data_IF_562195641030
#
_entry.id   IF_562195641030
#
_cell.length_a   1.000
_cell.length_b   1.000
_cell.length_c   1.000
_cell.angle_alpha   90.00
_cell.angle_beta   90.00
_cell.angle_gamma   90.00
#
_symmetry.space_group_name_H-M   'P 1'
#
loop_
_entity.id
_entity.type
_entity.pdbx_description
1 polymer ?
#
# COMPACT_ATOMS: atom_id res chain seq x y z
N UNK A 1 25.56 -15.52 12.69
CA UNK A 1 23.71 -15.16 11.94
C UNK A 1 24.09 -14.29 11.54
N UNK A 2 23.94 -15.10 9.41
CA UNK A 2 23.78 -14.50 8.59
C UNK A 2 22.63 -12.75 8.79
N UNK A 3 23.27 -11.86 8.60
CA UNK A 3 22.79 -10.30 8.69
C UNK A 3 21.70 -10.79 7.64
N UNK A 4 20.62 -11.13 7.48
CA UNK A 4 19.48 -10.72 6.69
C UNK A 4 18.73 -9.01 7.43
N UNK A 5 19.72 -8.57 6.55
CA UNK A 5 19.19 -6.95 5.78
C UNK A 5 18.42 -6.64 5.06
N UNK A 6 17.69 -6.46 4.64
CA UNK A 6 16.44 -6.30 3.48
C UNK A 6 17.16 -5.35 2.58
N UNK A 7 17.74 -4.23 2.95
CA UNK A 7 17.65 -2.70 2.57
C UNK A 7 19.43 -2.15 2.56
N UNK A 8 20.10 -3.38 3.49
CA UNK A 8 21.68 -3.71 3.24
C UNK A 8 22.08 -3.44 2.17
N UNK A 9 22.81 -2.34 1.70
CA UNK A 9 23.53 -1.98 0.42
C UNK A 9 23.97 -2.95 0.17
N UNK A 10 23.51 -4.11 -1.28
CA UNK A 10 24.54 -4.66 -1.61
C UNK A 10 25.39 -4.51 -2.91
N UNK A 11 24.88 -3.79 -3.93
CA UNK A 11 24.95 -3.38 -5.29
C UNK A 11 25.77 -2.40 -5.04
N UNK A 12 26.86 -2.05 -6.19
CA UNK A 12 27.13 -1.02 -6.69
C UNK A 12 26.32 0.23 -7.54
N UNK A 13 26.75 1.50 -7.58
CA UNK A 13 25.74 2.89 -8.31
C UNK A 13 25.42 1.90 -9.10
N UNK A 14 26.14 1.55 -10.34
CA UNK A 14 25.44 0.94 -11.48
C UNK A 14 24.92 -0.16 -11.72
N UNK A 15 24.98 -0.83 -10.60
CA UNK A 15 24.29 -1.86 -10.94
C UNK A 15 22.95 -1.64 -10.24
N UNK A 16 22.81 -0.83 -9.41
CA UNK A 16 21.48 -0.27 -8.94
C UNK A 16 20.72 0.31 -10.06
N UNK A 17 21.60 1.28 -10.58
CA UNK A 17 20.64 2.00 -12.01
C UNK A 17 19.91 0.73 -12.74
N UNK A 18 21.18 -0.53 -13.06
CA UNK A 18 20.06 -1.21 -14.42
C UNK A 18 19.30 -1.96 -13.91
N UNK A 19 18.77 -2.48 -12.41
CA UNK A 19 18.13 -3.32 -11.46
C UNK A 19 16.69 -1.98 -11.23
N UNK A 20 16.82 -0.63 -11.13
CA UNK A 20 16.00 0.33 -10.76
C UNK A 20 15.05 0.35 -12.39
N UNK A 21 15.98 0.36 -13.43
CA UNK A 21 15.49 0.81 -14.70
C UNK A 21 14.56 -0.30 -15.44
N UNK A 22 15.43 -1.79 -14.80
CA UNK A 22 14.39 -3.31 -15.34
C UNK A 22 13.26 -3.40 -14.44
N UNK A 23 13.65 -2.20 -13.34
CA UNK A 23 12.23 -2.78 -12.57
C UNK A 23 10.97 -1.62 -13.19
N UNK A 24 11.17 -0.36 -13.12
CA UNK A 24 10.18 0.93 -13.40
C UNK A 24 9.76 0.62 -14.66
N UNK A 25 10.70 0.35 -15.99
CA UNK A 25 10.49 0.35 -17.56
C UNK A 25 9.79 -1.03 -18.21
N UNK A 26 10.53 -1.99 -17.60
CA UNK A 26 9.69 -3.23 -17.95
C UNK A 26 8.58 -3.66 -18.00
N UNK A 27 7.64 -3.69 -19.02
CA UNK A 27 5.87 -3.42 -18.60
C UNK A 27 5.81 -5.13 -19.03
N UNK A 28 4.04 -5.56 -18.70
CA UNK A 28 3.42 -6.13 -19.18
C UNK A 28 4.20 -8.04 -18.60
N UNK A 29 3.75 -9.15 -18.87
CA UNK A 29 4.27 -10.63 -18.63
C UNK A 29 5.68 -10.68 -18.00
N UNK A 30 6.56 -9.74 -18.47
CA UNK A 30 7.95 -10.09 -17.93
C UNK A 30 8.65 -8.85 -16.70
N UNK A 31 7.53 -8.27 -16.29
CA UNK A 31 7.41 -7.38 -15.62
C UNK A 31 8.19 -7.95 -14.14
N UNK A 32 9.39 -7.22 -13.79
CA UNK A 32 9.58 -8.15 -12.35
C UNK A 32 8.35 -7.38 -11.26
N UNK A 33 8.67 -8.32 -10.47
CA UNK A 33 7.02 -8.75 -9.58
C UNK A 33 7.38 -7.49 -8.09
N UNK A 34 8.93 -7.48 -8.11
CA UNK A 34 9.45 -7.48 -6.60
C UNK A 34 10.26 -6.03 -6.95
N UNK A 35 10.29 -4.83 -6.28
CA UNK A 35 11.27 -4.14 -6.06
C UNK A 35 12.98 -4.96 -6.16
N UNK A 36 14.08 -4.46 -6.62
CA UNK A 36 14.80 -4.86 -6.34
C UNK A 36 15.85 -4.66 -5.00
N UNK A 37 16.32 -5.76 -4.28
CA UNK A 37 17.01 -5.61 -2.61
C UNK A 37 17.88 -5.07 -2.80
N UNK A 38 18.64 -4.11 -1.58
CA UNK A 38 19.92 -4.17 -1.41
C UNK A 38 20.45 -2.69 -2.42
N UNK A 39 19.60 -2.19 -3.12
CA UNK A 39 19.59 -0.83 -3.95
C UNK A 39 20.04 0.15 -2.76
N UNK A 40 21.13 1.06 -2.89
CA UNK A 40 20.64 2.09 -1.82
C UNK A 40 19.24 3.57 -1.98
N UNK A 41 18.88 3.29 -0.73
CA UNK A 41 17.00 4.08 -0.94
C UNK A 41 17.44 5.34 -1.44
N UNK A 42 18.98 6.21 -1.47
CA UNK A 42 18.47 7.30 -1.81
C UNK A 42 18.99 7.45 -3.51
N UNK A 43 19.56 6.31 -3.85
CA UNK A 43 19.75 6.26 -5.29
C UNK A 43 18.59 5.99 -6.41
N UNK A 44 17.38 5.10 -5.17
CA UNK A 44 16.13 4.61 -5.90
C UNK A 44 15.24 6.00 -5.77
N UNK A 45 15.12 6.76 -5.17
CA UNK A 45 14.73 8.48 -4.78
C UNK A 45 15.25 9.10 -5.94
N UNK A 46 16.65 8.92 -6.32
CA UNK A 46 17.24 10.13 -7.39
C UNK A 46 16.58 9.34 -8.69
N UNK A 47 17.13 8.03 -8.75
CA UNK A 47 16.20 7.81 -9.92
C UNK A 47 14.60 8.26 -10.32
N UNK A 48 13.94 7.93 -9.69
CA UNK A 48 12.37 8.02 -9.36
C UNK A 48 12.42 9.59 -9.77
N UNK A 49 13.09 10.63 -9.65
CA UNK A 49 13.26 11.74 -9.63
C UNK A 49 13.61 12.15 -11.15
N UNK A 50 14.59 11.10 -11.75
CA UNK A 50 15.52 11.76 -12.58
C UNK A 50 14.33 11.41 -13.94
N UNK A 51 13.95 9.76 -14.04
CA UNK A 51 13.88 9.06 -15.18
C UNK A 51 12.24 8.52 -14.98
N UNK A 52 11.48 8.93 -14.13
CA UNK A 52 9.95 8.65 -14.32
C UNK A 52 9.76 10.17 -14.72
N UNK A 53 8.56 10.42 -15.90
CA UNK A 53 8.25 11.80 -16.38
C UNK A 53 6.65 11.58 -16.48
N UNK A 54 5.88 12.64 -16.49
CA UNK A 54 4.57 12.88 -16.30
C UNK A 54 3.44 11.94 -17.33
N UNK A 55 4.05 12.14 -18.43
CA UNK A 55 3.74 11.33 -19.68
C UNK A 55 3.98 9.87 -19.66
N UNK A 56 4.63 9.32 -18.73
CA UNK A 56 4.82 7.96 -18.71
C UNK A 56 3.59 6.84 -18.75
N UNK A 57 4.00 5.65 -19.43
CA UNK A 57 2.95 4.36 -19.18
C UNK A 57 2.33 4.75 -17.49
N UNK A 58 1.00 4.08 -17.59
CA UNK A 58 0.89 3.72 -16.35
C UNK A 58 1.41 2.46 -15.56
N UNK A 59 1.65 2.01 -16.21
CA UNK A 59 3.07 0.90 -15.88
C UNK A 59 4.14 1.27 -15.06
N UNK A 60 4.62 2.09 -15.78
CA UNK A 60 5.57 3.00 -14.27
C UNK A 60 5.20 3.45 -13.46
N UNK A 61 3.77 4.16 -13.63
CA UNK A 61 3.78 4.35 -11.97
C UNK A 61 3.05 3.33 -11.28
N UNK A 62 3.00 2.22 -12.18
CA UNK A 62 2.30 1.26 -10.97
C UNK A 62 3.82 0.69 -10.45
N UNK A 63 5.13 0.42 -11.33
CA UNK A 63 6.02 -0.07 -10.43
C UNK A 63 6.66 1.12 -9.91
N UNK A 64 6.79 2.68 -10.32
CA UNK A 64 7.54 3.68 -9.34
C UNK A 64 6.60 3.33 -7.63
N UNK A 65 5.07 2.90 -7.90
CA UNK A 65 4.46 3.09 -6.37
C UNK A 65 5.08 2.48 -5.79
N UNK A 66 5.17 1.10 -5.84
CA UNK A 66 5.84 -0.08 -5.39
C UNK A 66 7.34 0.29 -4.96
N UNK A 67 8.27 0.76 -5.51
CA UNK A 67 9.49 0.72 -5.56
C UNK A 67 9.36 2.19 -4.57
N UNK A 68 8.72 3.34 -4.59
CA UNK A 68 8.62 4.67 -3.02
C UNK A 68 8.02 3.88 -2.21
N UNK A 69 6.90 2.90 -2.40
CA UNK A 69 6.50 2.60 -1.11
C UNK A 69 7.59 1.69 -0.24
N UNK A 70 8.54 0.82 -0.58
CA UNK A 70 9.68 -0.58 -0.95
C UNK A 70 10.47 0.26 0.12
N UNK A 71 11.21 1.48 -0.82
CA UNK A 71 12.27 2.31 -0.13
C UNK A 71 11.84 3.56 0.31
N UNK A 72 10.47 4.12 0.98
CA UNK A 72 10.28 5.06 1.38
C UNK A 72 10.53 6.25 0.88
N UNK A 73 10.44 6.20 -0.18
CA UNK A 73 10.90 7.34 -1.08
C UNK A 73 9.52 8.93 -1.51
N UNK A 74 10.00 9.81 -1.43
CA UNK A 74 9.07 10.76 -1.39
C UNK A 74 9.38 11.91 -3.00
N UNK A 75 10.28 11.87 -3.75
CA UNK A 75 11.09 12.09 -4.96
C UNK A 75 10.31 12.19 -5.92
N UNK A 76 9.10 11.15 -6.36
CA UNK A 76 8.30 10.60 -7.04
C UNK A 76 7.14 11.78 -6.86
N UNK A 77 7.07 12.34 -6.08
CA UNK A 77 5.54 13.03 -5.39
C UNK A 77 5.68 14.08 -6.25
N UNK A 78 6.43 14.95 -6.67
CA UNK A 78 6.51 16.12 -7.81
C UNK A 78 5.90 15.54 -8.89
N UNK A 79 6.19 14.50 -9.61
CA UNK A 79 6.22 14.53 -11.07
C UNK A 79 4.96 13.68 -11.05
N UNK A 80 4.54 12.64 -10.13
CA UNK A 80 3.16 12.45 -9.85
C UNK A 80 1.81 13.66 -9.40
N UNK A 81 2.31 14.84 -9.09
CA UNK A 81 1.59 15.74 -8.99
C UNK A 81 1.49 16.52 -10.55
N UNK A 82 2.44 16.55 -11.16
CA UNK A 82 1.95 16.86 -12.59
C UNK A 82 1.67 16.39 -13.72
N UNK A 83 1.81 14.82 -13.29
CA UNK A 83 0.65 13.56 -14.28
C UNK A 83 -0.63 13.55 -13.98
N UNK A 84 -0.93 13.73 -12.72
CA UNK A 84 -2.73 14.37 -12.29
C UNK A 84 -3.01 15.58 -12.98
N UNK A 85 -1.82 16.40 -13.52
CA UNK A 85 -2.30 17.78 -13.96
C UNK A 85 -2.61 17.55 -15.48
N UNK A 86 -1.81 16.63 -16.35
CA UNK A 86 -2.08 16.57 -17.48
C UNK A 86 -3.04 15.48 -18.13
N UNK A 87 -4.00 14.19 -17.37
CA UNK A 87 -4.96 13.77 -18.13
C UNK A 87 -5.71 14.52 -19.47
N UNK A 88 -5.57 13.08 -20.14
CA UNK A 88 -6.52 13.57 -21.58
C UNK A 88 -8.07 13.21 -21.13
N UNK A 89 -7.93 12.35 -20.62
CA UNK A 89 -9.37 11.61 -20.17
C UNK A 89 -9.38 10.14 -20.85
N UNK A 90 -8.34 9.60 -21.78
CA UNK A 90 -7.95 8.45 -21.80
C UNK A 90 -7.81 7.08 -21.24
N UNK A 91 -8.18 6.02 -20.90
CA UNK A 91 -8.32 4.50 -20.38
C UNK A 91 -7.04 4.65 -19.86
N UNK A 92 -5.67 4.49 -20.62
CA UNK A 92 -3.95 5.08 -20.38
C UNK A 92 -3.66 5.82 -18.77
N UNK A 93 -4.78 7.54 -19.10
CA UNK A 93 -4.04 8.70 -18.17
C UNK A 93 -4.82 8.17 -17.34
N UNK A 94 -5.92 7.64 -17.35
CA UNK A 94 -6.48 7.94 -16.14
C UNK A 94 -6.12 6.42 -15.17
N UNK A 95 -5.95 5.59 -15.56
CA UNK A 95 -4.83 4.67 -15.07
C UNK A 95 -3.28 5.24 -14.26
N UNK A 96 -2.90 5.70 -15.22
CA UNK A 96 -1.84 6.67 -14.42
C UNK A 96 -1.76 7.17 -13.38
N UNK A 97 -3.24 8.18 -13.82
CA UNK A 97 -3.40 9.44 -12.50
C UNK A 97 -4.09 8.40 -11.23
N UNK A 98 -4.51 6.92 -11.22
CA UNK A 98 -4.87 6.54 -10.08
C UNK A 98 -3.71 6.00 -8.97
N UNK A 99 -2.63 5.24 -10.24
CA UNK A 99 -1.11 4.87 -9.10
C UNK A 99 -0.40 6.17 -9.08
N UNK A 100 -0.48 7.38 -9.39
CA UNK A 100 0.09 9.07 -9.63
C UNK A 100 -0.64 9.31 -8.20
N UNK A 101 -1.81 9.04 -7.46
CA UNK A 101 -2.50 9.54 -6.67
C UNK A 101 -2.65 8.52 -5.44
N UNK A 102 -2.37 7.05 -5.57
CA UNK A 102 -1.47 6.35 -4.55
C UNK A 102 0.22 6.57 -4.23
N UNK A 103 0.99 7.07 -5.10
CA UNK A 103 2.10 7.75 -4.67
C UNK A 103 1.71 8.87 -3.80
N UNK A 104 1.28 9.99 -4.26
CA UNK A 104 1.01 11.30 -3.69
C UNK A 104 0.56 10.75 -2.12
N UNK A 105 -0.83 9.74 -2.33
CA UNK A 105 -1.22 9.51 -0.59
C UNK A 105 -0.34 8.70 0.41
N UNK A 106 0.71 7.78 0.10
CA UNK A 106 1.49 7.41 0.26
C UNK A 106 2.49 8.34 0.91
N UNK A 107 3.12 9.59 0.14
CA UNK A 107 4.65 9.72 0.67
C UNK A 107 4.09 11.67 0.28
N UNK A 108 3.05 11.59 -0.08
CA UNK A 108 2.71 13.31 0.07
C UNK A 108 2.71 14.22 1.00
N UNK A 109 2.57 15.16 1.49
CA UNK A 109 2.05 16.53 2.27
C UNK A 109 0.66 15.98 2.34
N UNK A 110 -0.01 16.46 3.38
CA UNK A 110 -1.38 16.35 3.50
C UNK A 110 -2.37 17.06 2.59
N UNK A 111 -1.79 18.33 2.24
CA UNK A 111 -2.36 19.13 1.10
C UNK A 111 -2.50 18.38 -0.23
N UNK A 112 -1.03 17.99 -0.56
CA UNK A 112 -1.23 17.00 -2.20
C UNK A 112 -1.80 16.00 -2.07
N UNK A 113 -1.84 15.50 -1.13
CA UNK A 113 -2.90 13.97 -0.65
C UNK A 113 -4.65 14.67 -1.24
N UNK A 114 -5.10 15.75 -0.32
CA UNK A 114 -6.16 16.43 -0.43
C UNK A 114 -6.47 16.85 -2.40
N UNK A 115 -5.40 17.29 -2.61
CA UNK A 115 -5.90 17.83 -4.12
C UNK A 115 -5.48 17.06 -4.71
N UNK A 116 -4.80 15.76 -5.03
CA UNK A 116 -5.30 14.35 -5.74
C UNK A 116 -6.51 13.79 -5.25
N UNK A 117 -7.17 13.57 -4.48
CA UNK A 117 -8.34 13.40 -4.41
C UNK A 117 -9.23 14.07 -5.10
N UNK A 118 -9.20 15.78 -5.29
CA UNK A 118 -9.98 15.99 -5.45
C UNK A 118 -9.60 16.29 -7.02
N UNK A 119 -8.68 15.71 -7.73
CA UNK A 119 -8.48 16.06 -8.98
C UNK A 119 -8.93 14.40 -9.56
N UNK A 120 -8.87 13.42 -8.92
CA UNK A 120 -9.46 12.30 -9.17
C UNK A 120 -11.36 12.11 -9.32
N UNK A 121 -11.77 12.88 -8.01
CA UNK A 121 -13.01 13.31 -8.34
C UNK A 121 -13.76 13.93 -9.47
N UNK A 122 -12.60 14.79 -10.09
CA UNK A 122 -12.74 15.53 -11.42
C UNK A 122 -13.48 14.37 -12.44
N UNK A 123 -12.02 13.15 -12.39
CA UNK A 123 -11.87 12.29 -13.43
C UNK A 123 -13.00 11.05 -13.74
N UNK A 124 -13.54 11.40 -12.65
CA UNK A 124 -14.92 10.17 -12.02
C UNK A 124 -15.93 10.67 -12.84
N UNK A 125 -15.48 11.65 -13.52
CA UNK A 125 -16.73 12.43 -14.27
C UNK A 125 -16.80 12.40 -15.72
N UNK A 126 -15.55 11.28 -16.16
CA UNK A 126 -15.37 10.95 -17.63
C UNK A 126 -15.82 9.73 -17.97
N UNK A 127 -16.65 9.17 -19.13
CA UNK A 127 -17.27 7.95 -19.60
C UNK A 127 -16.10 6.91 -19.53
N UNK A 128 -14.45 7.17 -19.56
CA UNK A 128 -13.74 6.25 -19.45
C UNK A 128 -13.31 5.97 -18.28
N UNK A 129 -14.13 6.29 -17.12
CA UNK A 129 -13.84 6.38 -15.59
C UNK A 129 -14.52 4.63 -15.33
N UNK A 130 -15.35 4.55 -16.04
CA UNK A 130 -16.37 3.67 -15.89
C UNK A 130 -15.57 1.82 -15.19
N UNK A 131 -14.70 1.74 -16.34
CA UNK A 131 -13.81 0.70 -16.09
C UNK A 131 -12.79 0.74 -15.23
N UNK A 132 -12.83 1.63 -14.51
CA UNK A 132 -11.78 2.10 -13.92
C UNK A 132 -12.17 2.31 -12.09
N UNK A 133 -13.14 2.29 -12.00
CA UNK A 133 -14.06 2.74 -10.79
C UNK A 133 -13.25 1.52 -8.92
N UNK A 134 -13.02 0.44 -9.62
CA UNK A 134 -11.94 -0.27 -8.66
C UNK A 134 -10.35 0.23 -8.24
N UNK A 135 -9.99 1.04 -8.99
CA UNK A 135 -8.64 1.20 -9.42
C UNK A 135 -9.19 2.71 -8.34
N UNK A 136 -9.88 3.28 -8.56
CA UNK A 136 -10.34 4.60 -8.10
C UNK A 136 -10.36 4.22 -6.52
N UNK A 137 -11.54 3.77 -6.18
CA UNK A 137 -11.56 3.36 -4.30
C UNK A 137 -10.23 2.98 -3.90
N UNK A 138 -9.25 2.06 -4.36
CA UNK A 138 -8.28 1.54 -4.12
C UNK A 138 -7.31 3.26 -3.82
N UNK A 139 -7.38 4.02 -4.68
CA UNK A 139 -7.06 5.27 -4.75
C UNK A 139 -7.36 6.11 -3.58
N UNK A 140 -8.49 5.83 -3.47
CA UNK A 140 -9.18 6.81 -2.11
C UNK A 140 -9.06 6.33 -0.81
N UNK A 141 -8.58 4.94 -0.56
CA UNK A 141 -8.47 4.35 0.66
C UNK A 141 -6.79 4.94 0.91
N UNK A 142 -5.71 4.76 -0.14
CA UNK A 142 -4.29 5.35 -0.23
C UNK A 142 -4.76 6.77 0.52
N UNK A 143 -5.14 7.93 -0.48
CA UNK A 143 -5.37 9.41 -0.09
C UNK A 143 -5.89 9.84 0.98
N UNK A 144 -6.80 8.70 2.38
CA UNK A 144 -6.77 8.70 3.10
C UNK A 144 -6.06 8.62 4.13
N UNK A 145 -6.26 9.75 5.32
CA UNK A 145 -7.04 10.86 5.80
C UNK A 145 -7.29 11.93 5.45
N UNK A 146 -6.51 12.33 4.12
CA UNK A 146 -6.51 13.83 3.88
C UNK A 146 -7.20 14.45 2.88
N UNK A 147 -8.08 13.50 2.32
CA UNK A 147 -9.08 13.52 1.21
C UNK A 147 -10.34 13.58 1.65
N UNK A 148 -11.35 14.57 0.70
CA UNK A 148 -12.71 14.38 0.89
C UNK A 148 -13.32 13.41 0.01
N UNK A 149 -14.16 12.50 -0.20
CA UNK A 149 -14.69 11.71 -0.32
C UNK A 149 -16.89 12.71 -1.01
N UNK A 150 -16.81 13.70 -1.07
CA UNK A 150 -17.99 14.70 -0.71
C UNK A 150 -17.86 14.08 -2.74
N UNK A 151 -17.51 14.97 -3.14
CA UNK A 151 -17.65 15.39 -4.44
C UNK A 151 -17.61 13.78 -5.67
N UNK A 152 -16.75 12.47 -5.17
CA UNK A 152 -17.01 11.41 -5.53
C UNK A 152 -18.40 11.23 -5.37
N UNK A 153 -18.66 11.15 -3.84
CA UNK A 153 -20.17 10.73 -3.71
C UNK A 153 -21.68 11.41 -4.28
N UNK A 154 -21.16 12.90 -4.48
CA UNK A 154 -22.01 13.69 -5.15
C UNK A 154 -22.09 13.54 -6.87
N UNK A 155 -21.04 12.75 -7.42
CA UNK A 155 -21.45 12.21 -8.66
C UNK A 155 -22.49 11.31 -8.63
N UNK A 156 -22.18 10.19 -8.00
CA UNK A 156 -22.74 9.02 -7.84
C UNK A 156 -24.15 8.92 -7.48
N UNK A 157 -24.56 9.87 -6.65
CA UNK A 157 -25.78 10.60 -6.08
C UNK A 157 -26.81 11.09 -7.16
N UNK A 158 -25.59 11.15 -8.44
CA UNK A 158 -27.08 11.82 -9.82
C UNK A 158 -26.34 10.65 -11.08
N UNK A 159 -25.35 9.52 -10.84
CA UNK A 159 -25.45 9.13 -11.67
C UNK A 159 -26.24 7.58 -11.66
N UNK A 160 -25.86 7.06 -10.18
CA UNK A 160 -26.73 6.02 -10.29
C UNK A 160 -28.31 6.00 -10.37
N UNK A 161 -29.18 7.03 -10.24
CA UNK A 161 -30.51 6.74 -10.65
C UNK A 161 -30.81 6.95 -11.69
N UNK A 162 -29.72 7.66 -12.59
CA UNK A 162 -30.06 7.63 -14.05
C UNK A 162 -30.08 6.32 -14.69
N UNK A 163 -28.80 5.44 -14.16
CA UNK A 163 -28.19 3.64 -14.82
C UNK A 163 -29.04 2.72 -14.45
N UNK A 164 -29.57 3.10 -13.18
CA UNK A 164 -30.84 2.89 -12.42
C UNK A 164 -32.13 2.27 -13.23
N UNK A 165 -32.91 3.16 -14.30
CA UNK A 165 -33.94 3.53 -15.05
C UNK A 165 -34.10 2.24 -16.35
N UNK A 166 -32.72 2.04 -16.55
CA UNK A 166 -32.32 1.54 -17.80
C UNK A 166 -31.72 -0.38 -17.51
N UNK A 167 -31.46 -0.43 -16.54
CA UNK A 167 -30.78 -1.49 -16.16
C UNK A 167 -31.34 -3.28 -16.34
N UNK A 168 -32.90 -2.81 -16.61
CA UNK A 168 -33.28 -4.09 -17.41
C UNK A 168 -33.13 -4.09 -18.58
N UNK A 169 -32.95 -3.32 -19.26
CA UNK A 169 -33.31 -2.69 -21.25
C UNK A 169 -31.75 -3.09 -21.64
N UNK A 170 -30.66 -2.78 -20.63
CA UNK A 170 -29.36 -3.03 -21.88
C UNK A 170 -28.05 -3.69 -20.33
N UNK A 171 -27.69 -4.73 -20.56
CA UNK A 171 -26.49 -5.45 -19.84
C UNK A 171 -25.56 -4.76 -19.67
N UNK A 172 -24.80 -3.62 -20.80
CA UNK A 172 -23.81 -2.84 -20.40
C UNK A 172 -24.38 -1.81 -19.08
N UNK A 173 -25.40 -1.44 -19.55
CA UNK A 173 -25.76 -0.35 -18.28
C UNK A 173 -26.42 -1.07 -17.04
N UNK A 174 -26.58 -2.86 -16.97
CA UNK A 174 -26.81 -2.93 -16.02
C UNK A 174 -25.15 -3.35 -15.08
N UNK A 175 -24.16 -3.84 -16.16
CA UNK A 175 -22.60 -3.65 -15.46
C UNK A 175 -21.91 -2.31 -14.98
N UNK A 176 -22.19 -1.06 -15.76
CA UNK A 176 -22.03 -0.26 -15.41
C UNK A 176 -22.26 0.19 -13.99
N UNK A 177 -23.88 0.26 -13.80
CA UNK A 177 -25.02 0.68 -12.18
C UNK A 177 -24.31 -0.21 -11.15
N UNK A 178 -23.27 -1.57 -11.63
CA UNK A 178 -23.23 -2.93 -10.78
C UNK A 178 -22.02 -2.06 -10.10
N UNK A 179 -20.80 -1.62 -10.83
CA UNK A 179 -19.40 -1.12 -10.83
C UNK A 179 -19.36 0.11 -10.15
N UNK A 180 -20.74 1.78 -10.95
CA UNK A 180 -20.60 2.70 -9.94
C UNK A 180 -20.91 1.97 -8.60
N UNK A 181 -22.14 1.60 -8.42
CA UNK A 181 -22.72 1.29 -6.83
C UNK A 181 -21.30 0.65 -6.14
N UNK A 182 -20.83 -0.51 -6.41
CA UNK A 182 -19.49 -0.98 -5.83
C UNK A 182 -18.73 0.05 -5.15
N UNK A 183 -18.31 0.79 -6.24
CA UNK A 183 -17.56 2.18 -5.56
C UNK A 183 -18.34 3.06 -4.66
N UNK A 184 -19.57 3.47 -4.97
CA UNK A 184 -20.28 4.45 -3.85
C UNK A 184 -20.79 3.54 -2.25
N UNK A 185 -21.13 2.33 -2.79
CA UNK A 185 -22.00 1.95 -1.40
C UNK A 185 -20.96 1.11 -0.80
N UNK A 186 -19.56 0.80 -1.14
CA UNK A 186 -18.75 -0.22 -0.68
C UNK A 186 -17.22 0.77 -0.47
N UNK A 187 -16.22 1.15 -1.49
CA UNK A 187 -15.38 1.60 -0.96
C UNK A 187 -15.16 3.05 -0.75
N UNK A 188 -15.73 3.85 -0.78
CA UNK A 188 -15.62 4.75 -0.70
C UNK A 188 -16.16 4.97 0.36
N UNK A 189 -17.62 4.12 1.47
CA UNK A 189 -17.54 4.51 2.80
C UNK A 189 -15.81 3.84 3.34
N UNK A 190 -15.47 2.70 2.87
CA UNK A 190 -14.59 1.96 3.27
C UNK A 190 -13.62 2.85 3.27
N UNK A 191 -12.70 3.83 2.63
CA UNK A 191 -11.93 5.25 2.09
C UNK A 191 -12.07 5.76 3.70
N UNK A 192 -13.54 6.14 4.10
CA UNK A 192 -13.81 7.30 4.98
C UNK A 192 -13.65 6.81 6.41
N UNK A 193 -13.69 4.90 6.22
CA UNK A 193 -13.72 4.29 8.06
C UNK A 193 -12.09 4.15 7.90
N UNK A 194 -11.28 3.47 7.05
CA UNK A 194 -9.86 3.99 6.77
C UNK A 194 -9.22 4.93 7.37
N UNK A 195 -9.62 6.35 6.82
CA UNK A 195 -9.29 7.55 7.15
C UNK A 195 -9.48 7.79 8.39
N UNK A 196 -10.92 7.25 9.05
CA UNK A 196 -10.86 7.79 10.64
C UNK A 196 -9.56 7.20 11.62
N UNK A 197 -9.54 5.69 10.83
CA UNK A 197 -8.70 4.24 11.84
C UNK A 197 -7.13 5.19 11.75
N UNK A 198 -7.05 5.72 10.55
CA UNK A 198 -5.73 6.37 10.34
C UNK A 198 -5.70 7.33 11.07
N UNK A 199 -6.66 8.23 10.83
CA UNK A 199 -6.33 9.40 11.69
C UNK A 199 -6.45 9.69 13.36
N UNK A 200 -7.12 8.51 13.66
CA UNK A 200 -6.94 7.96 15.24
C UNK A 200 -5.60 7.51 15.93
N UNK A 201 -5.09 6.60 15.46
CA UNK A 201 -3.39 6.41 15.43
C UNK A 201 -2.58 7.55 15.16
N UNK A 202 -2.55 8.72 14.01
CA UNK A 202 -1.68 9.45 14.04
C UNK A 202 -1.97 10.46 15.09
N UNK A 203 -2.95 10.96 15.75
CA UNK A 203 -3.37 11.50 16.76
C UNK A 203 -2.81 11.13 18.04
N UNK A 204 -2.37 9.76 18.41
CA UNK A 204 -1.87 9.20 19.33
C UNK A 204 -0.61 9.49 19.31
N UNK A 205 0.53 9.34 20.73
CA UNK A 205 1.53 8.96 20.51
C UNK A 205 2.62 7.86 20.10
N UNK A 206 3.09 7.16 19.64
CA UNK A 206 3.50 5.93 19.28
C UNK A 206 3.36 4.92 20.33
N UNK A 207 4.19 4.95 21.98
CA UNK A 207 3.92 3.88 22.33
C UNK A 207 2.42 3.66 22.79
N UNK A 208 1.08 4.55 22.91
CA UNK A 208 -0.02 3.86 22.69
C UNK A 208 -0.58 3.65 22.08
N UNK A 209 -0.51 3.70 20.09
CA UNK A 209 -0.59 3.27 18.94
C UNK A 209 -0.08 2.06 18.94
N UNK A 210 0.95 1.81 19.18
CA UNK A 210 2.12 0.11 18.52
C UNK A 210 0.93 -0.83 18.76
N UNK A 211 0.26 -1.18 19.89
CA UNK A 211 -0.56 -1.82 19.74
C UNK A 211 -1.53 -2.68 18.58
N UNK A 212 -2.16 -1.31 18.09
CA UNK A 212 -3.24 -1.39 17.23
C UNK A 212 -2.33 -1.23 15.75
N UNK A 213 -1.20 -0.72 15.98
CA UNK A 213 -0.42 -0.89 14.52
C UNK A 213 0.31 -2.18 14.37
N UNK A 214 0.47 -2.81 15.23
CA UNK A 214 1.52 -4.50 15.09
C UNK A 214 0.02 -5.15 14.52
N UNK A 215 -1.12 -4.66 15.13
CA UNK A 215 -2.21 -5.88 15.06
C UNK A 215 -2.83 -5.87 13.33
N UNK A 216 -2.55 -4.56 12.72
CA UNK A 216 -2.63 -4.22 11.86
C UNK A 216 -1.97 -5.02 10.59
N UNK A 217 -0.44 -4.46 11.07
CA UNK A 217 0.54 -4.76 10.46
C UNK A 217 0.28 -6.62 10.35
N UNK A 218 0.18 -7.55 11.41
CA UNK A 218 0.00 -8.44 11.13
C UNK A 218 -1.26 -9.44 10.90
N UNK A 219 -2.12 -8.44 9.77
CA UNK A 219 -3.26 -8.97 10.03
C UNK A 219 -4.12 -9.82 10.90
N UNK A 220 -4.04 -9.53 12.20
CA UNK A 220 -4.68 -9.75 13.65
C UNK A 220 -6.06 -8.81 14.35
N UNK A 221 -6.12 -7.58 13.57
CA UNK A 221 -7.49 -6.89 13.67
C UNK A 221 -8.29 -6.78 13.20
N UNK A 222 -9.28 -6.23 13.44
CA UNK A 222 -10.38 -6.15 13.12
C UNK A 222 -10.62 -5.18 11.71
N UNK A 223 -9.34 -4.01 11.42
CA UNK A 223 -9.09 -3.73 10.29
C UNK A 223 -8.00 -3.89 9.41
N UNK A 224 -7.99 -4.86 8.63
CA UNK A 224 -7.19 -4.52 7.60
C UNK A 224 -7.66 -4.61 6.30
N UNK A 225 -6.36 -4.15 5.68
CA UNK A 225 -6.69 -4.28 4.05
C UNK A 225 -4.76 -4.07 3.86
N UNK A 226 -4.84 -4.99 2.44
CA UNK A 226 -3.41 -4.51 1.62
C UNK A 226 -2.68 -3.32 2.29
N UNK A 227 -3.06 -2.44 1.82
CA UNK A 227 -2.74 -0.80 1.72
C UNK A 227 -2.65 -0.66 3.23
N UNK A 228 -3.30 -0.77 4.24
CA UNK A 228 -3.45 -0.86 5.44
C UNK A 228 -2.55 -1.42 6.35
N UNK A 229 -2.23 -2.47 5.89
CA UNK A 229 -1.03 -2.88 6.59
C UNK A 229 0.64 -2.50 5.87
N UNK A 230 0.47 -2.22 4.43
CA UNK A 230 2.15 -1.59 4.10
C UNK A 230 2.00 -0.47 5.28
N UNK A 231 0.84 0.41 5.18
CA UNK A 231 1.12 1.64 5.91
C UNK A 231 1.03 1.72 7.57
N UNK A 232 0.47 0.55 7.70
CA UNK A 232 1.02 0.66 9.42
C UNK A 232 2.77 -0.03 9.58
N UNK A 233 3.19 -1.21 8.32
CA UNK A 233 4.32 -1.35 8.64
C UNK A 233 5.63 0.21 8.29
N UNK A 234 4.67 0.82 7.30
CA UNK A 234 4.75 2.47 7.40
C UNK A 234 5.43 3.22 8.79
N UNK A 235 4.39 3.00 9.44
CA UNK A 235 4.69 3.62 10.81
C UNK A 235 5.53 3.55 11.76
N UNK A 236 5.19 1.97 11.52
CA UNK A 236 5.95 1.30 13.00
C UNK A 236 7.77 1.24 13.07
N UNK A 237 7.74 1.51 11.67
CA UNK A 237 9.68 1.66 10.97
C UNK A 237 9.30 2.96 11.51
N UNK A 238 9.01 3.99 11.08
CA UNK A 238 9.44 5.74 11.56
C UNK A 238 9.38 5.92 13.44
N UNK A 239 8.43 4.88 13.70
CA UNK A 239 8.15 4.68 15.31
C UNK A 239 9.77 4.29 16.05
N UNK A 240 9.74 3.35 15.45
CA UNK A 240 10.87 2.06 15.81
C UNK A 240 12.53 2.83 15.88
N UNK A 241 12.78 3.92 14.88
CA UNK A 241 13.78 4.39 14.59
C UNK A 241 14.49 5.13 15.43
N UNK A 242 12.87 5.87 16.23
CA UNK A 242 13.24 7.19 17.18
C UNK A 242 12.90 6.14 18.89
N UNK A 243 11.86 5.14 18.83
CA UNK A 243 11.47 4.77 20.37
C UNK A 243 11.20 2.91 19.38
N UNK A 244 12.00 2.30 19.95
CA UNK A 244 11.92 0.64 19.48
C UNK A 244 11.42 -0.20 20.34
N UNK A 245 11.49 0.15 21.78
CA UNK A 245 10.95 -0.89 23.21
C UNK A 245 9.43 -0.97 23.16
N UNK A 246 8.55 0.21 23.02
CA UNK A 246 7.62 -0.09 23.19
C UNK A 246 6.84 -0.92 21.64
N UNK A 247 7.53 -0.88 20.93
CA UNK A 247 6.92 -1.52 19.56
C UNK A 247 7.76 -2.69 19.97
N UNK A 248 8.62 -3.02 20.35
CA UNK A 248 9.01 -4.37 20.53
C UNK A 248 8.04 -4.99 21.46
N UNK A 249 7.87 -4.40 22.52
CA UNK A 249 6.66 -4.82 23.61
C UNK A 249 5.41 -5.31 23.14
N UNK A 250 5.03 -4.46 21.88
CA UNK A 250 3.44 -4.68 20.97
C UNK A 250 4.17 -6.14 20.13
N UNK A 251 4.66 -5.77 19.74
CA UNK A 251 5.28 -7.25 18.56
C UNK A 251 5.20 -8.64 19.47
N UNK A 252 5.78 -8.29 20.57
CA UNK A 252 6.25 -9.79 21.47
C UNK A 252 4.94 -10.33 22.48
N UNK A 253 4.05 -8.98 22.58
CA UNK A 253 2.91 -9.60 23.08
C UNK A 253 1.52 -10.25 22.56
N UNK A 254 1.83 -9.48 20.86
CA UNK A 254 0.75 -9.82 19.91
C UNK A 254 1.50 -11.29 19.63
N UNK A 255 2.43 -11.39 19.27
CA UNK A 255 3.19 -13.14 18.48
C UNK A 255 2.69 -14.19 20.46
N UNK A 256 3.25 -13.98 21.60
CA UNK A 256 2.27 -14.42 22.58
C UNK A 256 0.99 -14.75 22.81
N UNK A 257 -0.02 -13.70 21.93
CA UNK A 257 -1.27 -14.05 21.90
C UNK A 257 -1.72 -14.84 20.36
N UNK A 258 -1.03 -15.08 19.67
CA UNK A 258 -1.09 -15.91 18.04
C UNK A 258 -0.30 -17.04 18.79
N UNK A 259 0.51 -17.18 19.51
CA UNK A 259 1.01 -18.62 19.92
C UNK A 259 0.05 -19.91 20.99
N UNK A 260 -0.50 -18.73 21.59
CA UNK A 260 -1.06 -19.17 22.26
C UNK A 260 -3.30 -19.17 22.10
N UNK A 261 -3.23 -18.58 21.64
CA UNK A 261 -4.75 -18.72 20.68
C UNK A 261 -4.90 -20.31 20.50
N UNK A 262 -6.12 -20.57 20.83
CA UNK A 262 -6.22 -22.33 21.07
C UNK A 262 -7.47 -22.20 19.43
N UNK A 263 -8.44 -21.12 18.93
CA UNK A 263 -8.76 -21.09 17.72
C UNK A 263 -7.95 -21.50 16.85
N UNK A 264 -6.79 -21.01 16.37
CA UNK A 264 -5.91 -21.18 15.69
C UNK A 264 -4.73 -22.50 16.07
N UNK A 265 -4.94 -23.07 14.12
CA UNK A 265 -4.47 -24.35 13.94
C UNK A 265 -2.76 -24.33 14.26
N UNK A 266 -1.91 -25.29 13.97
CA UNK A 266 -0.72 -25.15 14.21
C UNK A 266 -0.35 -24.26 13.23
N UNK A 267 -0.61 -24.37 11.57
CA UNK A 267 0.11 -23.79 10.27
C UNK A 267 -0.16 -22.45 10.68
N UNK A 268 -1.64 -22.29 10.95
CA UNK A 268 -2.14 -20.39 10.97
C UNK A 268 -1.14 -19.64 12.59
N UNK A 269 -0.55 -20.52 13.66
CA UNK A 269 -0.41 -19.66 14.13
C UNK A 269 1.71 -20.11 13.85
N UNK A 270 1.96 -20.70 12.92
CA UNK A 270 3.42 -20.55 12.10
C UNK A 270 2.91 -19.45 11.53
N UNK A 271 2.28 -19.22 10.47
CA UNK A 271 2.21 -18.19 9.57
C UNK A 271 2.10 -16.63 10.02
N UNK A 272 1.19 -16.70 11.11
CA UNK A 272 1.37 -14.98 11.78
C UNK A 272 2.54 -14.90 12.85
N UNK A 273 3.05 -15.63 13.54
CA UNK A 273 4.02 -16.22 14.03
C UNK A 273 5.63 -15.21 13.19
N UNK A 274 5.58 -16.51 12.16
CA UNK A 274 7.08 -16.37 11.29
C UNK A 274 6.69 -14.77 11.11
N UNK A 275 5.75 -14.25 10.73
CA UNK A 275 5.29 -12.82 10.18
C UNK A 275 5.85 -11.95 11.13
N UNK A 276 5.04 -11.96 12.49
CA UNK A 276 6.12 -11.44 13.54
C UNK A 276 7.39 -11.30 13.74
N UNK A 277 7.78 -12.66 13.98
CA UNK A 277 9.18 -12.45 14.26
C UNK A 277 10.11 -11.78 12.85
N UNK A 278 9.41 -11.81 11.72
CA UNK A 278 10.25 -10.99 10.77
C UNK A 278 10.13 -9.42 10.92
N UNK A 279 8.89 -9.48 11.64
CA UNK A 279 8.62 -8.23 11.92
C UNK A 279 10.07 -7.36 12.72
N UNK A 280 10.36 -8.05 13.89
CA UNK A 280 11.38 -7.60 15.02
C UNK A 280 12.51 -7.69 14.33
N UNK A 281 12.98 -8.50 13.03
CA UNK A 281 14.34 -8.70 12.74
C UNK A 281 14.08 -7.09 12.01
N UNK A 282 13.20 -7.19 11.02
CA UNK A 282 12.63 -5.80 9.95
C UNK A 282 13.16 -4.45 10.58
N UNK A 283 12.40 -4.43 11.93
CA UNK A 283 12.39 -3.40 13.05
C UNK A 283 13.79 -3.05 13.48
N UNK A 284 14.76 -3.57 13.28
CA UNK A 284 16.36 -3.95 13.57
C UNK A 284 16.21 -4.32 15.06
N UNK A 285 15.85 -5.04 15.49
CA UNK A 285 15.34 -5.52 16.64
C UNK A 285 15.87 -6.86 16.93
N UNK A 286 16.13 -7.50 18.04
CA UNK A 286 16.76 -8.82 18.54
C UNK A 286 15.63 -9.88 19.22
N UNK A 287 15.79 -10.79 17.98
CA UNK A 287 14.65 -12.17 18.65
C UNK A 287 15.09 -13.05 19.91
N UNK A 288 14.39 -12.80 20.84
CA UNK A 288 15.42 -14.12 21.53
C UNK A 288 15.13 -15.53 21.05
N UNK A 289 16.33 -16.05 21.84
CA UNK A 289 16.68 -17.07 21.06
C UNK A 289 15.65 -18.40 21.06
N UNK A 290 14.55 -18.31 22.33
CA UNK A 290 13.30 -18.80 22.20
C UNK A 290 12.56 -18.82 20.62
N UNK A 291 12.72 -17.65 20.45
CA UNK A 291 11.78 -17.01 19.35
C UNK A 291 12.53 -17.43 17.60
N UNK A 292 14.20 -17.36 17.63
CA UNK A 292 14.99 -17.85 16.77
C UNK A 292 14.79 -19.17 16.39
N UNK A 293 14.49 -20.45 17.70
CA UNK A 293 14.38 -21.75 17.87
C UNK A 293 13.14 -22.15 17.28
N UNK A 294 12.10 -21.60 17.56
CA UNK A 294 11.10 -21.74 16.87
C UNK A 294 10.61 -21.14 15.41
N UNK A 295 11.40 -19.88 14.91
CA UNK A 295 10.72 -19.63 13.57
C UNK A 295 12.23 -20.54 12.76
N UNK A 296 12.92 -21.40 13.35
CA UNK A 296 13.55 -21.98 12.79
C UNK A 296 13.14 -23.61 12.26
N UNK A 297 12.32 -23.83 13.15
CA UNK A 297 11.58 -24.78 12.98
C UNK A 297 10.13 -24.68 12.34
N UNK A 298 9.42 -23.51 12.34
CA UNK A 298 8.17 -23.19 11.70
C UNK A 298 8.45 -22.98 10.01
N UNK A 299 9.73 -22.45 9.43
CA UNK A 299 10.44 -21.76 7.97
C UNK A 299 10.95 -23.76 7.52
N UNK A 300 10.82 -25.00 8.71
CA UNK A 300 10.80 -26.26 7.61
C UNK A 300 9.65 -26.80 7.29
N UNK A 301 8.47 -25.81 7.33
CA UNK A 301 7.35 -26.48 7.16
C UNK A 301 6.78 -26.40 5.77
N UNK A 302 5.89 -27.12 4.67
CA UNK A 302 5.55 -26.80 3.53
C UNK A 302 4.56 -25.52 3.52
N UNK A 303 4.84 -24.45 2.53
CA UNK A 303 3.54 -23.96 2.25
C UNK A 303 3.89 -22.29 3.41
N UNK A 304 4.95 -22.91 4.86
CA UNK A 304 5.27 -21.64 5.26
C UNK A 304 6.53 -21.13 4.69
N UNK A 305 6.65 -19.69 4.48
CA UNK A 305 7.79 -18.72 3.59
C UNK A 305 7.98 -17.26 4.06
N UNK A 306 9.34 -16.80 4.34
CA UNK A 306 9.76 -15.80 4.38
C UNK A 306 9.18 -14.70 3.14
N UNK A 307 7.83 -14.25 3.75
CA UNK A 307 7.29 -13.24 3.62
C UNK A 307 7.18 -12.12 4.43
N UNK A 308 8.16 -10.84 3.75
CA UNK A 308 7.79 -10.12 4.73
C UNK A 308 6.86 -9.23 3.94
N UNK A 309 5.72 -8.73 4.80
CA UNK A 309 4.48 -8.18 4.01
C UNK A 309 4.71 -7.00 3.50
N UNK A 310 5.60 -6.53 2.66
CA UNK A 310 6.44 -5.59 2.20
C UNK A 310 6.79 -6.10 1.23
N UNK A 311 6.61 -7.43 1.19
CA UNK A 311 7.02 -8.11 -0.20
C UNK A 311 6.92 -8.68 -1.01
N UNK A 312 5.02 -8.79 -1.12
CA UNK A 312 4.01 -9.17 -1.82
C UNK A 312 2.81 -7.66 -1.57
N UNK A 313 1.85 -7.85 -2.94
CA UNK A 313 0.54 -7.01 -3.13
C UNK A 313 0.21 -7.86 -4.19
N UNK A 314 0.71 -9.26 -3.95
CA UNK A 314 -0.03 -10.08 -4.44
C UNK A 314 0.75 -12.06 -4.17
N UNK A 315 -0.04 -12.30 -3.17
CA UNK A 315 -0.39 -14.26 -2.76
C UNK A 315 -1.64 -14.19 -3.66
#
# INVERSE_FOLDING_TARGET
MAEMFITSVRHSKGKGDELLAEFVHKTGMYAPVRPPRGVDPAQAGVFLADRLKPEDPFGYFKQAWLLSTFYERTEAVPVCMDALGTSSGEYGDLMRSTFAARIVGDMGEPAQSKHAGDRLAEMLTRPESEHLYAEFGKAYEVLSPNMSTDKASAHFARLLPRLEKDIDEDEAIAMHWAQANALNADALPLAVEVGAYKQALLDKPPEVRAGDLVKTYLETGDRTSDHLTVWAGRLLRKDAAEQPDPIRAALDAELEAILGDDDLDEFEKDVYGVRAVQAIIYLQQAPTQAQIEWYGQALTREGIHINFLWDDPES
#
